data_IF_566739107340
#
_entry.id   IF_566739107340
#
_cell.length_a   1.000
_cell.length_b   1.000
_cell.length_c   1.000
_cell.angle_alpha   90.00
_cell.angle_beta   90.00
_cell.angle_gamma   90.00
#
_symmetry.space_group_name_H-M   'P 1'
#
loop_
_entity.id
_entity.type
_entity.pdbx_description
1 polymer ?
#
# COMPACT_ATOMS: atom_id res chain seq x y z
N UNK A 1 12.47 13.71 34.91
CA UNK A 1 12.51 14.60 33.80
C UNK A 1 12.86 14.38 32.68
N UNK A 2 12.10 13.54 31.85
CA UNK A 2 12.12 13.06 30.42
C UNK A 2 11.88 14.10 29.96
N UNK A 3 13.17 14.98 29.08
CA UNK A 3 12.46 16.24 28.20
C UNK A 3 11.56 15.81 27.62
N UNK A 4 10.37 16.07 27.33
CA UNK A 4 9.54 16.11 25.86
C UNK A 4 10.10 15.86 24.99
N UNK A 5 10.47 14.93 24.42
CA UNK A 5 11.58 14.87 22.69
C UNK A 5 10.32 15.25 21.59
N UNK A 6 10.52 16.57 21.83
CA UNK A 6 9.47 16.96 20.72
C UNK A 6 9.26 15.95 19.66
N UNK A 7 8.19 15.81 19.01
CA UNK A 7 7.76 15.20 17.91
C UNK A 7 8.54 15.42 16.64
N UNK A 8 9.68 15.04 16.07
CA UNK A 8 10.29 15.75 15.02
C UNK A 8 9.24 14.96 13.77
N UNK A 9 8.41 16.35 13.57
CA UNK A 9 7.61 16.23 12.23
C UNK A 9 8.60 16.14 10.75
N UNK A 10 8.40 15.08 10.04
CA UNK A 10 8.81 15.08 9.18
C UNK A 10 9.01 15.54 8.22
N UNK A 11 10.02 16.13 7.66
CA UNK A 11 9.75 16.77 6.23
C UNK A 11 9.24 16.08 4.90
N UNK A 12 8.77 16.49 3.78
CA UNK A 12 9.15 16.24 2.28
C UNK A 12 10.48 15.58 1.86
N UNK A 13 11.53 15.83 2.71
CA UNK A 13 12.92 15.15 1.94
C UNK A 13 12.60 13.81 2.85
N UNK A 14 12.26 13.83 4.01
CA UNK A 14 12.67 12.66 4.76
C UNK A 14 11.46 11.93 4.16
N UNK A 15 10.48 11.93 3.64
CA UNK A 15 9.53 11.09 3.39
C UNK A 15 9.47 10.57 1.99
N UNK A 16 10.71 11.45 1.27
CA UNK A 16 11.07 10.74 -0.01
C UNK A 16 12.16 10.06 0.55
N UNK A 17 13.34 10.04 1.04
CA UNK A 17 14.12 9.38 1.36
C UNK A 17 13.56 7.82 2.15
N UNK A 18 12.49 8.28 2.63
CA UNK A 18 12.09 6.69 3.31
C UNK A 18 11.56 6.27 1.88
N UNK A 19 10.66 6.63 1.34
CA UNK A 19 9.95 5.83 0.03
C UNK A 19 11.16 5.28 -1.35
N UNK A 20 12.13 6.14 -1.37
CA UNK A 20 13.24 5.52 -1.93
C UNK A 20 14.08 4.62 -1.17
N UNK A 21 14.01 4.12 -0.33
CA UNK A 21 14.45 2.66 0.32
C UNK A 21 13.58 1.77 -0.44
N UNK A 22 12.46 2.19 -0.51
CA UNK A 22 11.47 1.19 -1.11
C UNK A 22 11.95 0.53 -2.66
N UNK A 23 12.77 -0.75 -2.87
CA UNK A 23 13.62 -1.08 -3.83
C UNK A 23 12.58 -1.88 -4.61
N UNK A 24 12.76 -1.61 -5.50
CA UNK A 24 12.31 -3.05 -6.80
C UNK A 24 12.52 -4.61 -6.30
N UNK A 25 11.94 -5.33 -6.99
CA UNK A 25 11.83 -6.74 -6.55
C UNK A 25 11.21 -7.24 -4.74
N UNK A 26 11.44 -5.97 -3.89
CA UNK A 26 11.07 -6.40 -2.67
C UNK A 26 9.38 -6.58 -2.64
N UNK A 27 9.10 -6.69 -1.63
CA UNK A 27 7.66 -6.61 -0.97
C UNK A 27 7.41 -5.48 0.31
N UNK A 28 6.72 -4.50 -0.03
CA UNK A 28 6.62 -3.67 1.22
C UNK A 28 4.78 -3.97 1.59
N UNK A 29 4.94 -4.11 3.03
CA UNK A 29 3.65 -4.39 3.42
C UNK A 29 3.44 -3.09 4.31
N UNK A 30 2.28 -2.12 4.36
CA UNK A 30 2.03 -1.10 5.03
C UNK A 30 0.48 -1.18 5.75
N UNK A 31 0.81 -1.87 7.13
CA UNK A 31 -0.06 -1.86 8.22
C UNK A 31 -1.16 -0.10 8.78
N UNK A 32 -1.89 -0.56 8.45
CA UNK A 32 -2.99 0.86 8.92
C UNK A 32 -3.96 0.27 9.71
N UNK A 33 -3.26 1.53 10.51
CA UNK A 33 -4.30 1.56 12.11
C UNK A 33 -4.21 3.14 12.34
N UNK A 34 -3.94 3.97 11.52
CA UNK A 34 -4.18 5.53 11.25
C UNK A 34 -5.46 5.64 10.92
N UNK A 35 -6.31 6.64 11.07
CA UNK A 35 -7.39 7.19 10.80
C UNK A 35 -7.30 7.52 9.41
N UNK A 36 -6.43 8.21 8.66
CA UNK A 36 -5.88 8.63 7.79
C UNK A 36 -4.87 8.64 6.86
N UNK A 37 -4.65 6.80 7.46
CA UNK A 37 -3.29 6.44 6.76
C UNK A 37 -2.99 5.97 5.91
N UNK A 38 -4.32 5.14 5.38
CA UNK A 38 -4.82 5.01 3.86
C UNK A 38 -4.50 5.60 3.11
N UNK A 39 -5.23 6.67 3.07
CA UNK A 39 -5.44 7.93 2.10
C UNK A 39 -4.15 8.71 1.69
N UNK A 40 -3.35 8.79 3.23
CA UNK A 40 -1.92 9.81 3.06
C UNK A 40 -1.04 8.75 2.25
N UNK A 41 -0.94 7.36 2.26
CA UNK A 41 -0.33 6.26 1.74
C UNK A 41 -0.71 6.54 0.05
N UNK A 42 -2.07 6.63 -0.02
CA UNK A 42 -2.17 6.62 -1.75
C UNK A 42 -1.85 7.80 -2.28
N UNK A 43 -1.75 8.90 -1.31
CA UNK A 43 -1.94 10.75 -2.13
C UNK A 43 0.43 10.07 -1.83
N UNK A 44 1.07 10.02 -0.68
CA UNK A 44 1.87 10.17 -1.12
C UNK A 44 2.91 9.22 -2.10
N UNK A 45 2.07 7.86 -2.32
CA UNK A 45 2.86 7.35 -3.70
C UNK A 45 2.14 7.40 -5.39
N UNK A 46 1.29 8.74 -5.06
CA UNK A 46 0.49 9.20 -6.13
C UNK A 46 1.79 10.74 -6.37
N UNK A 47 2.07 10.80 -5.63
CA UNK A 47 2.96 11.69 -5.74
C UNK A 47 4.45 11.63 -6.08
N UNK A 48 5.00 10.66 -5.73
CA UNK A 48 6.44 9.76 -5.76
C UNK A 48 6.32 9.16 -7.01
N UNK A 49 5.28 8.63 -7.25
CA UNK A 49 5.15 8.34 -8.46
C UNK A 49 5.14 9.45 -9.91
N UNK A 50 4.31 10.08 -9.65
CA UNK A 50 4.40 11.94 -10.37
C UNK A 50 5.55 12.28 -10.96
N UNK A 51 6.35 12.34 -9.15
CA UNK A 51 7.59 13.23 -9.73
C UNK A 51 8.82 12.29 -10.22
N UNK A 52 8.98 11.20 -10.41
CA UNK A 52 9.85 9.82 -10.38
C UNK A 52 9.85 9.58 -11.72
N UNK A 53 8.52 10.01 -12.17
CA UNK A 53 7.69 9.46 -14.40
C UNK A 53 7.62 7.93 -13.25
N UNK A 54 7.36 7.57 -12.71
CA UNK A 54 6.94 6.39 -12.59
C UNK A 54 5.76 5.76 -12.29
N UNK A 55 5.43 4.95 -13.34
CA UNK A 55 4.04 4.42 -13.50
C UNK A 55 3.68 3.97 -12.00
N UNK A 56 2.14 4.14 -11.55
CA UNK A 56 1.70 3.47 -10.67
C UNK A 56 0.50 2.52 -11.33
N UNK A 57 0.77 1.29 -10.90
CA UNK A 57 -0.26 0.36 -11.52
C UNK A 57 -1.50 0.00 -10.11
N UNK A 58 -2.73 0.39 -9.80
CA UNK A 58 -3.07 0.27 -8.64
C UNK A 58 -4.06 -1.36 -8.64
N UNK A 59 -3.81 -2.36 -7.87
CA UNK A 59 -4.72 -3.28 -7.72
C UNK A 59 -5.64 -3.55 -6.94
N UNK A 60 -7.27 -2.77 -7.75
CA UNK A 60 -8.24 -2.36 -6.28
C UNK A 60 -9.08 -3.56 -6.21
N UNK A 61 -9.32 -4.43 -5.57
CA UNK A 61 -10.12 -5.35 -4.91
C UNK A 61 -11.08 -4.60 -4.04
N UNK A 62 -12.28 -4.98 -4.32
CA UNK A 62 -13.62 -4.86 -3.91
C UNK A 62 -13.88 -3.23 -3.86
N UNK A 63 -13.71 -2.10 -4.34
CA UNK A 63 -13.83 -1.06 -4.69
C UNK A 63 -12.93 -0.10 -3.37
N UNK A 64 -12.27 -0.53 -3.00
CA UNK A 64 -11.26 0.31 -2.63
C UNK A 64 -10.47 1.53 -2.55
N UNK A 65 -10.44 1.45 -4.01
CA UNK A 65 -9.74 2.76 -4.28
C UNK A 65 -11.08 4.21 -4.66
N UNK A 66 -12.14 3.86 -5.38
CA UNK A 66 -12.91 4.55 -4.71
C UNK A 66 -13.02 5.50 -3.79
N UNK A 67 -13.05 4.80 -2.46
CA UNK A 67 -13.38 5.21 -1.24
C UNK A 67 -12.77 6.15 -0.69
N UNK A 68 -11.15 5.49 -1.08
CA UNK A 68 -10.11 6.35 -0.76
C UNK A 68 -9.52 7.45 -1.47
N UNK A 69 -9.44 7.88 -2.93
CA UNK A 69 -9.93 8.85 -3.52
C UNK A 69 -11.13 9.87 -2.99
N UNK A 70 -12.43 9.36 -3.27
CA UNK A 70 -13.03 10.25 -2.23
C UNK A 70 -12.61 10.94 -1.05
N UNK A 71 -12.02 10.35 0.10
CA UNK A 71 -11.79 10.79 1.00
C UNK A 71 -11.10 12.04 0.45
N UNK A 72 -9.77 11.63 -0.36
CA UNK A 72 -9.03 12.69 -0.90
C UNK A 72 -9.72 13.87 -1.05
N UNK A 73 -10.40 13.60 -2.33
CA UNK A 73 -11.10 14.54 -3.13
C UNK A 73 -11.94 15.67 -2.20
N UNK A 74 -12.43 15.27 -0.70
CA UNK A 74 -12.46 15.91 0.59
C UNK A 74 -11.91 16.65 1.16
N UNK A 75 -10.48 15.98 1.20
CA UNK A 75 -9.57 17.03 2.08
C UNK A 75 -8.57 17.75 0.81
N UNK A 76 -9.27 17.75 -0.39
CA UNK A 76 -8.68 19.25 -1.81
C UNK A 76 -7.52 18.59 -2.61
N UNK A 77 -7.61 17.10 -2.11
CA UNK A 77 -6.82 16.70 -3.40
C UNK A 77 -7.24 16.49 -4.76
N UNK A 78 -6.92 16.60 -6.20
CA UNK A 78 -7.66 16.02 -7.18
C UNK A 78 -7.03 15.10 -7.90
N UNK A 79 -7.56 13.84 -7.63
CA UNK A 79 -7.33 12.56 -8.07
C UNK A 79 -6.85 12.66 -9.73
N UNK A 80 -7.86 13.34 -10.36
CA UNK A 80 -7.45 13.37 -11.82
C UNK A 80 -6.15 13.79 -12.65
N UNK A 81 -5.41 14.59 -11.81
CA UNK A 81 -3.86 15.06 -12.10
C UNK A 81 -2.92 13.80 -11.90
N UNK A 82 -3.27 12.50 -11.77
CA UNK A 82 -2.80 11.36 -11.15
C UNK A 82 -3.12 10.38 -12.47
N UNK A 83 -1.74 9.74 -12.84
CA UNK A 83 -2.13 9.28 -14.25
C UNK A 83 -2.27 7.25 -13.62
N UNK A 84 -3.27 7.19 -12.88
CA UNK A 84 -2.91 5.91 -12.14
C UNK A 84 -4.05 4.85 -13.25
N UNK A 85 -2.92 3.63 -13.03
CA UNK A 85 -3.40 2.41 -13.98
C UNK A 85 -4.55 1.38 -13.30
N UNK A 86 -5.63 1.36 -13.61
CA UNK A 86 -6.29 0.12 -12.59
C UNK A 86 -6.43 -1.16 -13.28
N UNK A 87 -5.95 -2.06 -12.18
CA UNK A 87 -6.45 -3.81 -12.63
C UNK A 87 -7.36 -3.62 -10.94
N UNK A 88 -8.96 -3.57 -12.04
CA UNK A 88 -10.10 -4.12 -10.98
C UNK A 88 -10.33 -5.42 -10.43
N UNK A 89 -10.68 -5.80 -9.58
CA UNK A 89 -11.25 -7.19 -8.89
C UNK A 89 -12.17 -7.02 -8.28
N UNK A 90 -13.67 -7.76 -9.09
CA UNK A 90 -14.60 -7.51 -8.22
C UNK A 90 -15.12 -6.18 -8.42
N UNK A 91 -16.33 -5.81 -7.21
CA UNK A 91 -16.26 -4.40 -6.95
C UNK A 91 -17.37 -4.20 -8.04
N UNK A 92 -18.14 -2.74 -7.87
CA UNK A 92 -19.24 -2.14 -8.88
C UNK A 92 -18.17 -0.58 -9.41
N UNK A 93 -17.50 -0.08 -8.45
CA UNK A 93 -17.59 1.59 -8.87
C UNK A 93 -16.09 1.36 -9.12
N UNK A 94 -16.34 2.35 -10.60
CA UNK A 94 -14.56 2.70 -11.23
C UNK A 94 -14.04 4.12 -10.82
N UNK A 95 -12.86 3.78 -10.63
CA UNK A 95 -12.23 4.82 -10.12
C UNK A 95 -10.67 4.94 -10.69
N UNK A 96 -9.56 6.28 -10.69
CA UNK A 96 -8.66 5.94 -11.93
C UNK A 96 -8.94 5.49 -13.49
N UNK A 97 -8.00 5.40 -13.80
CA UNK A 97 -8.20 4.56 -15.44
C UNK A 97 -8.33 3.46 -15.31
N UNK A 98 -9.16 2.54 -15.41
CA UNK A 98 -9.83 1.26 -15.33
C UNK A 98 -9.16 0.56 -16.57
N UNK A 99 -8.14 -0.11 -16.94
CA UNK A 99 -7.16 -0.66 -18.15
C UNK A 99 -7.73 -1.81 -17.79
N UNK A 100 -7.86 -2.47 -17.34
CA UNK A 100 -8.61 -4.31 -16.60
C UNK A 100 -9.21 -4.44 -15.66
N UNK A 101 -10.52 -5.32 -16.04
CA UNK A 101 -11.11 -5.70 -14.98
C UNK A 101 -11.23 -7.39 -14.62
N UNK A 102 -11.32 -7.73 -13.22
CA UNK A 102 -11.25 -9.57 -13.31
C UNK A 102 -12.55 -9.77 -12.18
N UNK A 103 -13.31 -10.82 -12.69
CA UNK A 103 -13.97 -11.29 -11.78
C UNK A 103 -13.65 -11.85 -10.57
N UNK A 104 -13.95 -11.87 -9.81
CA UNK A 104 -13.44 -12.05 -7.96
C UNK A 104 -13.63 -13.95 -8.26
N UNK A 105 -12.61 -14.54 -7.75
CA UNK A 105 -12.47 -15.93 -8.17
C UNK A 105 -12.37 -16.63 -6.46
N UNK A 106 -12.41 -17.57 -6.38
CA UNK A 106 -12.39 -17.58 -4.29
C UNK A 106 -11.15 -18.89 -4.25
N UNK A 107 -10.44 -19.48 -5.98
CA UNK A 107 -9.33 -20.40 -6.32
C UNK A 107 -8.52 -19.69 -5.83
N UNK A 108 -7.30 -19.39 -5.28
CA UNK A 108 -5.76 -18.65 -5.25
C UNK A 108 -5.17 -18.94 -6.56
N UNK A 109 -5.60 -19.98 -7.15
CA UNK A 109 -4.41 -20.41 -8.01
C UNK A 109 -4.88 -19.74 -9.79
N UNK A 110 -6.31 -20.19 -9.50
CA UNK A 110 -7.22 -19.15 -11.09
C UNK A 110 -7.20 -17.77 -10.75
N UNK A 111 -7.30 -17.18 -9.22
CA UNK A 111 -7.26 -15.54 -9.10
C UNK A 111 -5.70 -15.44 -9.67
N UNK A 112 -4.69 -15.72 -8.82
CA UNK A 112 -3.54 -14.85 -9.43
C UNK A 112 -3.00 -15.17 -11.08
N UNK A 113 -3.86 -16.68 -11.40
CA UNK A 113 -3.61 -16.65 -13.27
C UNK A 113 -4.23 -15.43 -13.89
N UNK A 114 -5.42 -15.09 -13.11
CA UNK A 114 -6.38 -13.93 -14.05
C UNK A 114 -5.68 -12.62 -13.58
N UNK A 115 -4.87 -12.54 -13.00
CA UNK A 115 -4.29 -11.17 -12.49
C UNK A 115 -3.20 -10.79 -13.21
N UNK A 116 -2.28 -12.17 -13.30
CA UNK A 116 -1.20 -12.76 -14.27
C UNK A 116 -1.12 -11.92 -15.62
N UNK A 117 -2.55 -12.46 -16.09
CA UNK A 117 -2.98 -12.06 -17.46
C UNK A 117 -3.39 -10.78 -18.09
N UNK A 118 -4.21 -10.22 -16.95
CA UNK A 118 -4.40 -8.78 -17.42
C UNK A 118 -3.62 -7.98 -17.04
N UNK A 119 -2.69 -8.30 -15.57
CA UNK A 119 -1.88 -7.28 -15.49
C UNK A 119 -0.34 -6.89 -16.92
N UNK A 120 -0.22 -8.06 -17.32
CA UNK A 120 0.83 -8.25 -18.39
C UNK A 120 0.15 -7.28 -19.53
N UNK A 121 -1.19 -6.95 -19.11
CA UNK A 121 -1.99 -6.03 -20.79
C UNK A 121 -1.48 -4.43 -20.43
N UNK A 122 -1.30 -4.42 -19.09
CA UNK A 122 -1.65 -2.66 -18.59
C UNK A 122 -0.19 -2.61 -17.73
N UNK A 123 0.64 -3.27 -17.76
CA UNK A 123 1.70 -2.60 -16.70
C UNK A 123 2.68 -2.10 -17.97
N UNK A 124 3.52 -0.99 -18.25
CA UNK A 124 4.42 -0.06 -18.96
C UNK A 124 5.83 -0.98 -18.70
N UNK A 125 6.15 -0.60 -19.98
CA UNK A 125 7.90 -1.03 -20.21
C UNK A 125 8.93 -0.35 -19.49
N UNK A 126 8.81 -0.95 -18.17
CA UNK A 126 9.97 -0.90 -17.25
C UNK A 126 9.56 -0.80 -15.92
N UNK A 127 10.78 -0.43 -14.95
CA UNK A 127 9.98 -0.06 -13.31
C UNK A 127 8.81 0.70 -13.12
N UNK A 128 7.71 0.03 -12.32
CA UNK A 128 6.85 0.68 -12.06
C UNK A 128 5.95 0.21 -10.35
N UNK A 129 5.26 1.22 -9.88
CA UNK A 129 4.69 0.60 -8.26
C UNK A 129 3.84 -0.13 -8.72
N UNK A 130 3.85 -0.87 -7.92
CA UNK A 130 2.31 -2.31 -8.24
C UNK A 130 2.25 -2.02 -6.39
N UNK A 131 0.60 -1.28 -6.43
CA UNK A 131 -0.31 -1.07 -5.67
C UNK A 131 -1.49 -1.88 -4.92
N UNK A 132 -1.44 -2.51 -4.04
CA UNK A 132 -2.90 -3.38 -3.84
C UNK A 132 -3.74 -2.88 -2.87
N UNK A 133 -4.33 -2.84 -2.87
CA UNK A 133 -6.13 -2.20 -2.33
C UNK A 133 -6.73 -3.30 -1.97
N UNK A 134 -7.35 -3.55 -0.69
CA UNK A 134 -8.18 -4.06 -0.50
C UNK A 134 -7.68 -5.95 -0.31
N UNK A 135 -6.26 -6.28 0.25
CA UNK A 135 -5.67 -7.73 0.11
C UNK A 135 -6.53 -8.11 1.55
N UNK A 136 -6.36 -7.35 2.66
CA UNK A 136 -7.43 -7.97 3.91
C UNK A 136 -8.57 -8.04 3.73
N UNK A 137 -9.59 -7.08 2.94
CA UNK A 137 -11.21 -8.11 2.28
C UNK A 137 -10.57 -9.11 1.85
N UNK A 138 -10.12 -9.44 0.85
CA UNK A 138 -9.43 -10.86 0.21
C UNK A 138 -9.63 -11.81 1.07
N UNK A 139 -8.45 -11.33 1.57
CA UNK A 139 -8.33 -12.25 2.91
C UNK A 139 -9.01 -12.92 3.71
N UNK A 140 -10.16 -11.94 4.52
CA UNK A 140 -11.11 -11.83 5.14
C UNK A 140 -12.40 -12.89 4.52
N UNK A 141 -12.44 -13.09 3.20
CA UNK A 141 -13.23 -13.70 2.71
C UNK A 141 -13.02 -14.93 2.19
N UNK A 142 -11.76 -15.27 2.75
CA UNK A 142 -11.46 -16.71 2.28
C UNK A 142 -12.23 -17.97 3.26
N UNK A 143 -12.62 -18.53 2.45
CA UNK A 143 -13.41 -19.71 3.06
C UNK A 143 -12.82 -20.66 3.96
N UNK A 144 -11.03 -21.06 3.81
CA UNK A 144 -10.24 -21.63 4.62
C UNK A 144 -9.07 -21.34 4.64
N UNK A 145 -8.42 -21.52 5.32
CA UNK A 145 -7.02 -21.89 5.89
C UNK A 145 -6.15 -22.10 4.76
N UNK A 146 -6.06 -22.53 4.19
CA UNK A 146 -5.38 -23.53 2.84
C UNK A 146 -5.65 -22.27 1.81
N UNK A 147 -6.78 -21.95 1.35
CA UNK A 147 -6.62 -20.74 0.60
C UNK A 147 -5.84 -19.44 0.83
N UNK A 148 -6.52 -18.94 1.95
CA UNK A 148 -5.81 -17.85 2.60
C UNK A 148 -3.96 -18.00 2.43
N UNK A 149 -3.39 -19.22 2.87
CA UNK A 149 -1.95 -19.49 2.81
C UNK A 149 -1.36 -19.78 1.27
N UNK A 150 -2.53 -19.99 0.34
CA UNK A 150 -1.91 -19.95 -1.05
C UNK A 150 -2.09 -19.18 -1.26
N UNK A 151 -2.93 -18.18 -0.97
CA UNK A 151 -2.54 -16.28 -1.29
C UNK A 151 -1.22 -16.03 -1.11
N UNK A 152 -0.77 -16.01 0.21
CA UNK A 152 0.12 -15.91 0.29
C UNK A 152 1.75 -16.38 0.07
N UNK A 153 1.38 -17.81 -0.24
CA UNK A 153 2.61 -18.23 -1.30
C UNK A 153 2.76 -17.90 -2.32
N UNK A 154 1.84 -17.09 -2.75
CA UNK A 154 1.73 -16.89 -4.53
C UNK A 154 2.42 -15.35 -4.30
N UNK A 155 2.22 -14.62 -3.28
CA UNK A 155 2.85 -13.02 -3.33
C UNK A 155 3.80 -13.79 -2.82
N UNK A 156 4.74 -14.63 -2.05
CA UNK A 156 6.21 -14.93 -2.02
C UNK A 156 6.83 -15.44 -3.39
N UNK A 157 6.37 -16.26 -4.30
CA UNK A 157 6.78 -16.39 -5.52
C UNK A 157 6.90 -15.33 -6.18
N UNK A 158 6.45 -14.03 -6.25
CA UNK A 158 6.92 -12.84 -6.60
C UNK A 158 8.17 -12.16 -6.37
N UNK A 159 8.51 -12.27 -5.06
CA UNK A 159 9.93 -11.87 -4.55
C UNK A 159 10.36 -11.35 -5.65
N UNK A 160 11.67 -10.68 -5.60
CA UNK A 160 12.79 -10.56 -6.95
C UNK A 160 12.32 -10.25 -8.25
N UNK A 161 11.05 -9.90 -8.16
CA UNK A 161 10.85 -9.27 -9.60
C UNK A 161 10.84 -7.61 -9.57
N UNK A 162 12.35 -7.41 -9.92
CA UNK A 162 12.93 -5.63 -10.41
C UNK A 162 11.95 -4.69 -11.05
N UNK A 163 11.22 -5.56 -11.95
CA UNK A 163 10.23 -5.08 -12.78
C UNK A 163 9.71 -4.01 -11.44
N UNK A 164 9.29 -4.20 -10.78
CA UNK A 164 8.10 -3.72 -9.75
C UNK A 164 8.77 -3.42 -8.52
N UNK A 165 8.13 -2.06 -7.94
CA UNK A 165 8.21 -2.06 -6.51
C UNK A 165 6.70 -2.53 -5.98
N UNK A 166 6.58 -3.60 -5.33
CA UNK A 166 5.65 -4.09 -5.01
C UNK A 166 4.89 -3.24 -3.59
N UNK A 167 3.66 -2.75 -3.27
CA UNK A 167 3.24 -2.43 -1.86
C UNK A 167 2.26 -2.80 -2.01
N UNK A 168 1.66 -3.44 -0.43
CA UNK A 168 0.33 -3.82 -0.23
C UNK A 168 0.16 -2.87 1.18
N UNK A 169 -1.24 -2.23 0.97
CA UNK A 169 -1.78 -1.38 2.12
C UNK A 169 -2.83 -2.19 2.60
N UNK A 170 -2.71 -2.38 4.04
CA UNK A 170 -4.18 -3.17 4.55
C UNK A 170 -4.31 -2.64 5.97
N UNK A 171 -5.95 -2.49 6.24
CA UNK A 171 -5.96 -2.18 7.86
C UNK A 171 -5.90 -3.45 8.29
N UNK A 172 -5.23 -3.22 9.08
CA UNK A 172 -4.34 -4.17 10.35
C UNK A 172 -5.39 -4.55 11.28
N UNK A 173 -6.51 -3.86 11.59
CA UNK A 173 -7.90 -4.40 12.59
C UNK A 173 -8.41 -5.09 11.69
N UNK A 174 -8.44 -5.55 10.28
CA UNK A 174 -9.26 -6.43 9.76
C UNK A 174 -8.60 -7.51 9.86
N UNK A 175 -7.71 -7.48 9.25
CA UNK A 175 -6.25 -8.78 9.31
C UNK A 175 -6.21 -9.47 10.12
N UNK A 176 -6.16 -8.80 11.79
CA UNK A 176 -6.53 -9.21 12.81
C UNK A 176 -7.06 -9.89 13.28
N UNK A 177 -8.70 -9.72 12.57
CA UNK A 177 -9.66 -10.13 13.27
C UNK A 177 -10.11 -11.76 12.19
N UNK A 178 -9.16 -11.90 11.04
CA UNK A 178 -9.37 -13.40 10.60
C UNK A 178 -8.78 -14.16 11.59
N UNK A 179 -9.52 -15.24 11.74
CA UNK A 179 -9.13 -16.75 13.09
C UNK A 179 -8.14 -17.06 12.85
N UNK A 180 -7.66 -17.01 11.64
CA UNK A 180 -6.40 -18.18 11.54
C UNK A 180 -4.99 -17.00 11.63
N UNK A 181 -5.12 -14.99 11.67
CA UNK A 181 -4.46 -14.00 11.39
C UNK A 181 -3.00 -14.34 10.63
N UNK A 182 -3.14 -14.11 9.49
CA UNK A 182 -2.40 -13.94 8.16
C UNK A 182 -1.06 -13.01 8.39
N UNK A 183 -1.39 -11.88 9.46
CA UNK A 183 -0.31 -10.84 9.56
C UNK A 183 0.91 -11.27 10.19
N UNK A 184 1.32 -12.44 11.07
CA UNK A 184 2.90 -12.95 11.11
C UNK A 184 3.54 -13.45 9.83
N UNK A 185 2.71 -13.87 8.98
CA UNK A 185 3.07 -14.61 7.77
C UNK A 185 3.28 -13.54 6.78
N UNK A 186 2.85 -12.59 6.34
CA UNK A 186 2.65 -11.41 5.77
C UNK A 186 3.99 -10.61 6.57
N UNK A 187 4.22 -10.41 7.39
CA UNK A 187 5.39 -9.75 7.98
C UNK A 187 6.52 -10.57 7.66
N UNK A 188 6.71 -12.13 7.67
CA UNK A 188 7.29 -12.66 7.39
C UNK A 188 7.91 -12.88 5.75
N UNK A 189 6.71 -12.82 5.28
CA UNK A 189 7.24 -12.69 3.78
C UNK A 189 7.58 -11.57 2.93
N UNK A 190 7.11 -10.06 4.09
CA UNK A 190 7.25 -8.94 3.35
C UNK A 190 9.34 -8.51 3.63
N UNK A 191 9.72 -7.71 2.78
CA UNK A 191 11.28 -7.13 2.79
C UNK A 191 10.51 -6.18 3.47
N UNK A 192 10.25 -5.58 3.78
CA UNK A 192 10.07 -4.19 4.89
C UNK A 192 8.36 -4.21 4.85
N UNK A 193 7.96 -3.93 6.29
CA UNK A 193 6.64 -3.61 7.05
C UNK A 193 6.75 -2.30 7.80
N UNK A 194 5.72 -1.35 7.46
CA UNK A 194 5.52 0.37 7.35
C UNK A 194 4.34 -0.16 8.39
N UNK A 195 4.32 0.10 9.74
CA UNK A 195 3.21 0.16 10.57
C UNK A 195 2.83 1.97 10.84
N UNK A 196 1.29 2.24 10.71
CA UNK A 196 0.77 3.64 10.49
C UNK A 196 0.13 3.57 11.79
N UNK A 197 0.12 4.30 12.75
CA UNK A 197 -0.69 4.12 14.27
C UNK A 197 -1.47 6.00 13.77
N UNK A 198 -1.98 6.46 14.70
CA UNK A 198 -2.78 7.78 15.18
C UNK A 198 -1.53 8.20 16.13
N UNK A 199 -1.38 9.28 16.16
CA UNK A 199 -0.04 9.82 17.47
C UNK A 199 -1.32 10.81 17.47
N UNK A 200 -2.00 11.49 18.47
CA UNK A 200 -3.17 12.67 18.93
C UNK A 200 -2.81 13.71 18.49
N UNK A 201 -3.75 14.26 18.20
CA UNK A 201 -3.50 15.96 17.03
C UNK A 201 -3.59 16.08 16.07
N UNK A 202 -3.86 14.85 15.40
CA UNK A 202 -4.19 14.63 13.60
C UNK A 202 -2.47 14.06 13.38
N UNK A 203 -1.50 13.27 13.66
CA UNK A 203 -0.82 13.50 13.44
C UNK A 203 -0.55 11.44 13.02
N UNK A 204 0.27 11.16 12.54
CA UNK A 204 0.48 9.51 11.81
C UNK A 204 1.77 9.10 12.44
N UNK A 205 2.02 8.19 13.35
CA UNK A 205 3.30 8.10 13.72
C UNK A 205 3.68 7.01 12.34
N UNK A 206 4.81 7.20 11.48
CA UNK A 206 5.21 5.71 10.67
C UNK A 206 6.00 5.17 11.58
N UNK A 207 5.95 4.27 11.51
CA UNK A 207 7.25 2.91 12.20
C UNK A 207 7.54 2.35 11.44
N UNK A 208 9.04 1.95 11.24
CA UNK A 208 9.41 0.37 10.18
C UNK A 208 9.83 -0.71 10.88
N UNK A 209 8.57 -1.08 11.05
CA UNK A 209 8.87 -2.30 12.08
C UNK A 209 9.56 -3.42 11.82
N UNK A 210 9.74 -3.77 10.39
CA UNK A 210 10.76 -4.54 9.61
C UNK A 210 11.21 -4.06 8.57
N UNK A 211 12.57 -3.52 8.73
CA UNK A 211 12.80 -3.10 7.16
C UNK A 211 14.33 -3.71 6.92
N UNK A 212 14.95 -4.18 5.91
CA UNK A 212 16.50 -4.35 5.77
C UNK A 212 17.14 -2.94 5.66
N UNK A 213 15.93 -1.77 5.85
CA UNK A 213 16.24 -0.47 5.54
C UNK A 213 16.71 -0.04 7.44
N UNK A 214 15.87 -0.05 8.02
CA UNK A 214 16.07 0.12 9.80
C UNK A 214 17.08 0.50 9.94
N UNK A 215 18.39 -0.42 9.68
CA UNK A 215 19.78 -0.15 10.16
C UNK A 215 20.34 1.33 9.31
N UNK A 216 19.58 1.77 7.90
CA UNK A 216 20.12 2.78 7.59
C UNK A 216 19.52 4.22 8.02
N UNK A 217 18.72 4.14 8.45
CA UNK A 217 17.87 5.56 8.97
C UNK A 217 17.66 5.88 10.40
N UNK A 218 18.64 5.30 10.96
CA UNK A 218 18.89 5.72 12.78
C UNK A 218 17.57 6.30 13.46
N UNK A 219 16.51 6.00 13.11
CA UNK A 219 15.21 6.36 13.54
C UNK A 219 14.49 5.30 13.81
N UNK A 220 13.58 5.54 15.32
CA UNK A 220 12.53 4.22 15.36
C UNK A 220 11.44 4.83 14.89
N UNK A 221 10.64 5.39 14.65
CA UNK A 221 9.73 6.44 13.83
C UNK A 221 9.94 7.63 13.44
N UNK A 222 9.06 8.20 12.63
CA UNK A 222 8.74 8.98 11.45
C UNK A 222 7.21 9.86 12.33
N UNK A 223 7.34 10.82 12.17
CA UNK A 223 5.54 11.80 12.51
C UNK A 223 5.52 12.80 11.31
N UNK A 224 4.26 12.14 10.98
CA UNK A 224 3.69 12.95 10.07
C UNK A 224 2.21 13.94 10.11
N UNK A 225 1.93 14.94 9.74
CA UNK A 225 0.81 15.71 10.07
C UNK A 225 0.09 15.40 8.06
N UNK A 226 -0.63 15.03 8.36
CA UNK A 226 -1.79 14.37 6.69
C UNK A 226 -1.98 15.93 5.66
N UNK A 227 -2.14 16.77 6.94
CA UNK A 227 -2.43 18.33 6.67
C UNK A 227 -1.25 19.37 6.43
N UNK A 228 -0.43 18.68 6.56
CA UNK A 228 1.40 19.59 5.86
C UNK A 228 1.65 18.85 4.67
N UNK A 229 1.53 17.64 4.80
CA UNK A 229 1.74 16.77 3.67
C UNK A 229 0.30 16.90 2.05
N UNK A 230 -0.36 17.16 2.30
CA UNK A 230 -1.42 17.92 1.60
C UNK A 230 -0.62 18.83 0.46
N UNK A 231 -0.16 20.25 1.37
CA UNK A 231 0.59 21.13 0.86
C UNK A 231 2.22 21.10 0.29
N UNK A 232 2.70 20.19 0.60
CA UNK A 232 4.06 19.69 0.21
C UNK A 232 4.00 19.70 -1.60
N UNK A 233 3.21 19.27 -2.45
CA UNK A 233 3.31 19.59 -3.52
C UNK A 233 2.30 20.15 -4.24
N UNK A 234 1.35 21.16 -3.40
CA UNK A 234 1.16 21.95 -4.33
C UNK A 234 1.90 23.06 -4.97
#
# INVERSE_FOLDING_TARGET
>A
MEALKKPILITKKDLDAMLEQIWPGGTTIIENSASLGAEFTLHAFMEYSKRRRMPIVIEDIFDTLPVYLAHLEFLGVNPEGFNIRVLKVGGSQEAGNVLAKINFENDPHVYQKKIDQELKKIVPDGPYIHFVLGLDRLLFLQDDVHNMYTHLALIKQKLGDERRINVYLIEKSIVERIPYNPLPLMEDIATSVIELTDEGEGVIRIRLRKSIFTLLMNKEYLLISPREVLRWWE
#
